data_IF_762897751611
#
_entry.id   IF_762897751611
#
_cell.length_a   1.000
_cell.length_b   1.000
_cell.length_c   1.000
_cell.angle_alpha   90.00
_cell.angle_beta   90.00
_cell.angle_gamma   90.00
#
_symmetry.space_group_name_H-M   'P 1'
#
loop_
_entity.id
_entity.type
_entity.pdbx_description
1 polymer ?
#
# COMPACT_ATOMS: atom_id res chain seq x y z
N UNK A 1 85.65 56.94 -24.41
CA UNK A 1 85.85 56.70 -23.28
C UNK A 1 84.19 57.67 -22.54
N UNK A 2 83.39 56.72 -22.50
CA UNK A 2 82.01 57.95 -21.61
C UNK A 2 82.18 57.08 -20.09
N UNK A 3 83.08 58.60 -19.60
CA UNK A 3 83.06 58.44 -18.13
C UNK A 3 82.42 57.92 -17.29
N UNK A 4 82.38 57.45 -15.99
CA UNK A 4 81.59 56.36 -15.01
C UNK A 4 80.62 56.90 -14.43
N UNK A 5 80.92 58.43 -14.43
CA UNK A 5 79.38 59.04 -13.83
C UNK A 5 78.35 59.04 -14.80
N UNK A 6 78.67 59.24 -16.08
CA UNK A 6 77.48 59.18 -17.17
C UNK A 6 76.44 57.95 -17.52
N UNK A 7 77.12 57.25 -16.96
CA UNK A 7 76.51 55.65 -17.14
C UNK A 7 75.69 55.68 -16.13
N UNK A 8 76.02 56.08 -14.64
CA UNK A 8 75.31 55.85 -13.45
C UNK A 8 74.00 57.50 -13.37
N UNK A 9 74.32 58.03 -14.32
CA UNK A 9 73.03 59.38 -14.47
C UNK A 9 71.75 58.43 -15.15
N UNK A 10 72.36 58.06 -15.73
CA UNK A 10 71.57 56.82 -17.10
C UNK A 10 70.84 55.77 -16.76
N UNK A 11 71.27 54.85 -15.92
CA UNK A 11 70.92 54.25 -15.32
C UNK A 11 70.32 54.37 -13.70
N UNK A 12 70.16 55.44 -13.33
CA UNK A 12 69.31 56.17 -12.13
C UNK A 12 68.12 57.04 -12.79
N UNK A 13 68.55 57.26 -13.50
CA UNK A 13 67.16 57.39 -15.15
C UNK A 13 66.42 56.88 -15.06
N UNK A 14 66.65 55.81 -15.86
CA UNK A 14 66.13 54.28 -16.26
C UNK A 14 65.32 53.70 -15.17
N UNK A 15 66.13 53.64 -14.18
CA UNK A 15 65.39 52.81 -12.38
C UNK A 15 64.24 53.60 -12.45
N UNK A 16 64.43 54.85 -12.36
CA UNK A 16 63.18 56.17 -12.10
C UNK A 16 62.26 56.20 -13.36
N UNK A 17 62.65 55.89 -14.68
CA UNK A 17 61.65 55.39 -15.39
C UNK A 17 60.73 53.80 -15.20
N UNK A 18 61.51 53.25 -14.46
CA UNK A 18 60.91 51.67 -14.80
C UNK A 18 60.12 51.92 -13.37
N UNK A 19 60.82 52.23 -12.51
CA UNK A 19 59.62 52.89 -11.02
C UNK A 19 58.26 53.19 -10.93
N UNK A 20 58.75 54.58 -11.81
CA UNK A 20 57.61 55.44 -11.99
C UNK A 20 56.43 54.52 -13.43
N UNK A 21 56.75 54.12 -13.90
CA UNK A 21 56.16 53.15 -15.24
C UNK A 21 55.47 51.79 -13.88
N UNK A 22 55.96 51.25 -12.95
CA UNK A 22 55.79 50.39 -12.32
C UNK A 22 54.56 51.02 -10.86
N UNK A 23 54.94 51.77 -10.53
CA UNK A 23 53.86 52.97 -9.99
C UNK A 23 52.46 53.53 -10.60
N UNK A 24 53.01 53.49 -11.87
CA UNK A 24 51.54 53.87 -12.56
C UNK A 24 50.79 53.21 -13.12
N UNK A 25 51.23 51.79 -13.04
CA UNK A 25 50.58 50.30 -13.88
C UNK A 25 50.23 49.94 -12.67
N UNK A 26 50.79 50.20 -11.45
CA UNK A 26 50.27 48.98 -10.41
C UNK A 26 49.48 49.60 -9.09
N UNK A 27 48.47 50.72 -9.44
CA UNK A 27 47.62 51.50 -9.09
C UNK A 27 46.18 51.17 -9.79
N UNK A 28 45.97 50.39 -10.83
CA UNK A 28 44.71 50.20 -11.16
C UNK A 28 44.31 48.90 -10.52
N UNK A 29 43.90 49.61 -8.93
CA UNK A 29 43.35 48.57 -7.77
C UNK A 29 41.77 48.26 -8.46
N UNK A 30 42.21 46.76 -8.99
CA UNK A 30 40.70 45.76 -9.64
C UNK A 30 40.01 45.79 -8.51
N UNK A 31 38.90 46.67 -8.34
CA UNK A 31 37.84 47.19 -8.04
C UNK A 31 37.07 45.53 -7.15
N UNK A 32 36.61 45.37 -6.11
CA UNK A 32 36.26 44.09 -5.58
C UNK A 32 34.89 44.69 -5.74
N UNK A 33 34.32 43.52 -6.01
CA UNK A 33 32.70 43.65 -6.84
C UNK A 33 31.77 42.53 -5.85
N UNK A 34 30.81 42.78 -5.64
CA UNK A 34 29.85 41.73 -4.70
C UNK A 34 28.82 41.16 -5.40
N UNK A 35 29.01 39.95 -5.85
CA UNK A 35 27.67 38.90 -6.36
C UNK A 35 26.96 38.17 -5.39
N UNK A 36 25.92 38.20 -5.17
CA UNK A 36 24.90 36.98 -4.59
C UNK A 36 24.68 36.03 -5.33
N UNK A 37 24.65 34.92 -4.93
CA UNK A 37 23.86 34.30 -6.05
C UNK A 37 24.02 32.74 -5.60
N UNK A 38 22.80 31.65 -6.07
CA UNK A 38 23.02 30.23 -5.18
C UNK A 38 23.93 29.34 -6.39
N UNK A 39 24.48 28.66 -5.11
CA UNK A 39 25.58 27.61 -5.60
C UNK A 39 24.91 26.16 -6.63
N UNK A 40 25.05 26.42 -7.34
CA UNK A 40 24.34 25.10 -8.22
C UNK A 40 25.33 23.96 -8.82
N UNK A 41 26.87 24.56 -8.28
CA UNK A 41 27.86 23.24 -8.72
C UNK A 41 28.83 23.72 -7.36
N UNK A 42 29.91 22.75 -6.32
CA UNK A 42 30.77 22.58 -5.98
C UNK A 42 31.64 21.77 -5.84
N UNK A 43 33.15 21.85 -5.58
CA UNK A 43 33.97 20.69 -6.08
C UNK A 43 35.17 21.35 -4.76
N UNK A 44 36.22 20.85 -4.75
CA UNK A 44 37.24 21.29 -3.81
C UNK A 44 37.84 22.53 -4.29
N UNK A 45 38.14 23.68 -3.36
CA UNK A 45 38.67 24.74 -4.08
C UNK A 45 37.97 25.74 -4.99
N UNK A 46 36.60 25.21 -5.57
CA UNK A 46 35.96 25.91 -6.26
C UNK A 46 34.65 25.57 -6.10
N UNK A 47 33.71 26.58 -6.76
CA UNK A 47 32.24 26.63 -6.91
C UNK A 47 31.44 27.53 -7.76
N UNK A 48 30.27 26.70 -8.07
CA UNK A 48 29.77 28.13 -9.31
C UNK A 48 28.03 28.20 -8.69
N UNK A 49 28.17 29.97 -9.08
CA UNK A 49 27.25 30.52 -8.05
C UNK A 49 26.39 31.32 -9.55
N UNK A 50 24.66 31.35 -9.24
CA UNK A 50 24.18 31.93 -10.49
C UNK A 50 23.01 32.47 -9.87
N UNK A 51 22.62 33.98 -10.03
CA UNK A 51 21.23 34.90 -9.78
C UNK A 51 19.90 34.38 -11.29
N UNK A 52 20.70 33.37 -11.76
CA UNK A 52 19.15 32.73 -12.67
C UNK A 52 19.75 33.69 -13.96
N UNK A 53 20.19 34.72 -14.44
CA UNK A 53 21.19 35.59 -15.48
C UNK A 53 22.03 35.29 -15.85
N UNK A 54 23.16 35.42 -14.87
CA UNK A 54 24.45 34.98 -14.82
C UNK A 54 25.06 34.14 -13.76
N UNK A 55 25.91 33.36 -14.49
CA UNK A 55 26.84 32.55 -13.71
C UNK A 55 28.12 32.57 -13.41
N UNK A 56 28.20 32.56 -12.05
CA UNK A 56 30.16 33.21 -11.68
C UNK A 56 30.56 31.91 -10.91
N UNK A 57 31.73 31.75 -11.85
CA UNK A 57 33.04 30.66 -10.83
C UNK A 57 33.49 31.31 -9.20
N UNK A 58 33.18 30.63 -8.48
CA UNK A 58 33.98 30.97 -6.76
C UNK A 58 35.42 30.46 -6.77
N UNK A 59 36.62 30.80 -6.27
CA UNK A 59 37.77 29.85 -5.73
C UNK A 59 37.48 29.87 -4.38
N UNK A 60 36.06 28.90 -3.65
CA UNK A 60 35.46 28.72 -2.88
C UNK A 60 35.31 27.45 -2.61
N UNK A 61 35.27 26.23 -1.34
CA UNK A 61 34.11 25.54 -1.50
C UNK A 61 32.66 25.35 -0.40
N UNK A 62 31.80 25.72 -1.43
CA UNK A 62 30.28 26.17 -0.78
C UNK A 62 29.59 25.03 -0.75
N UNK A 63 28.54 24.84 -0.40
CA UNK A 63 27.61 24.15 0.24
C UNK A 63 26.46 24.22 -0.73
N UNK A 64 26.40 23.09 -1.71
CA UNK A 64 25.15 22.94 -2.78
C UNK A 64 23.76 23.73 -2.56
N UNK A 65 22.95 24.19 -3.09
CA UNK A 65 22.05 24.86 -2.60
C UNK A 65 21.77 26.03 -1.71
N UNK A 66 22.70 26.28 -1.33
CA UNK A 66 22.70 27.85 -0.62
C UNK A 66 23.14 29.07 -1.44
N UNK A 67 21.86 29.89 -0.64
CA UNK A 67 22.78 31.36 -1.46
C UNK A 67 24.05 31.77 -0.67
N UNK A 68 24.76 32.53 -1.29
CA UNK A 68 25.95 33.31 -0.84
C UNK A 68 26.42 34.71 -1.28
N UNK A 69 26.39 35.82 -0.32
CA UNK A 69 27.33 36.82 -0.75
C UNK A 69 28.41 36.57 -0.98
N UNK A 70 29.40 36.71 -2.67
CA UNK A 70 30.70 37.09 -2.42
C UNK A 70 31.32 38.07 -2.59
N UNK A 71 32.22 39.07 -1.71
CA UNK A 71 32.89 39.76 -2.28
C UNK A 71 34.42 39.58 -2.79
N UNK A 72 34.72 40.06 -3.48
CA UNK A 72 36.47 40.24 -4.26
C UNK A 72 36.46 40.41 -5.73
N UNK A 73 37.70 40.21 -5.81
CA UNK A 73 38.36 40.57 -7.39
C UNK A 73 37.88 39.74 -8.50
N UNK A 74 36.66 39.99 -9.35
CA UNK A 74 36.60 39.63 -10.20
C UNK A 74 37.29 39.61 -11.90
N UNK A 75 37.28 38.38 -12.30
CA UNK A 75 38.32 38.19 -13.95
C UNK A 75 38.04 37.25 -14.78
N UNK A 76 37.39 37.65 -16.09
CA UNK A 76 37.50 37.12 -17.23
C UNK A 76 38.32 35.57 -16.99
N UNK A 77 38.07 34.12 -17.65
CA UNK A 77 38.50 33.26 -18.21
C UNK A 77 37.87 32.58 -18.98
N UNK A 78 38.77 31.53 -19.36
CA UNK A 78 38.47 31.30 -20.61
C UNK A 78 36.89 30.10 -20.64
N UNK A 79 36.68 30.18 -19.49
CA UNK A 79 35.23 29.54 -18.75
C UNK A 79 34.39 29.92 -17.85
N UNK A 80 34.45 31.59 -18.63
CA UNK A 80 33.59 32.47 -18.12
C UNK A 80 33.89 33.27 -17.14
N UNK A 81 33.27 34.47 -16.49
CA UNK A 81 33.55 35.19 -15.26
C UNK A 81 33.86 34.56 -13.98
N UNK A 82 34.59 34.88 -13.12
CA UNK A 82 35.11 33.98 -12.45
C UNK A 82 35.17 35.23 -11.22
N UNK A 83 35.16 35.19 -9.58
CA UNK A 83 35.97 35.72 -8.54
C UNK A 83 36.90 35.44 -7.50
N UNK A 84 37.89 35.58 -7.37
CA UNK A 84 38.85 35.41 -6.04
C UNK A 84 38.06 36.15 -5.34
N UNK A 85 38.23 35.17 -3.90
CA UNK A 85 36.86 35.71 -2.78
C UNK A 85 37.93 36.09 -2.00
N UNK A 86 37.38 37.38 -1.60
CA UNK A 86 38.18 38.01 -0.44
C UNK A 86 37.59 37.58 1.05
N UNK A 87 36.05 37.82 0.68
CA UNK A 87 34.83 37.26 1.93
C UNK A 87 34.10 36.71 0.89
N UNK A 88 33.36 35.81 2.21
CA UNK A 88 31.75 34.89 1.59
C UNK A 88 31.31 34.78 2.68
N UNK A 89 29.97 34.88 2.61
CA UNK A 89 28.88 35.14 3.53
C UNK A 89 27.46 34.34 3.15
N UNK A 90 26.63 33.32 4.08
CA UNK A 90 25.67 32.90 3.82
C UNK A 90 24.49 34.18 3.34
N UNK A 91 23.60 34.36 2.68
CA UNK A 91 22.85 35.20 1.87
C UNK A 91 21.45 34.92 2.24
N UNK A 92 20.50 35.55 1.79
CA UNK A 92 19.22 35.50 1.25
C UNK A 92 18.90 35.97 -0.34
N UNK A 93 18.77 35.09 -0.85
CA UNK A 93 18.20 35.93 -2.64
C UNK A 93 17.70 37.09 -2.59
N UNK A 94 18.52 37.49 -3.50
CA UNK A 94 18.23 39.27 -3.87
C UNK A 94 17.62 39.45 -5.74
N UNK A 95 17.73 38.01 -5.98
CA UNK A 95 16.97 38.07 -7.39
C UNK A 95 15.96 37.06 -7.49
N UNK A 96 15.26 37.13 -8.37
CA UNK A 96 14.03 36.76 -8.80
C UNK A 96 14.28 34.89 -8.71
N UNK A 97 13.19 34.43 -8.01
CA UNK A 97 13.17 32.86 -8.01
C UNK A 97 11.51 32.68 -8.90
N UNK A 98 12.22 31.70 -9.26
CA UNK A 98 10.65 30.68 -9.83
C UNK A 98 10.03 29.86 -8.61
N UNK A 99 8.37 29.86 -8.77
CA UNK A 99 8.01 29.20 -8.02
C UNK A 99 7.04 27.78 -8.27
N UNK A 100 7.19 26.94 -8.30
CA UNK A 100 6.62 25.35 -8.94
C UNK A 100 5.92 24.84 -8.03
N UNK A 101 4.69 24.66 -8.39
CA UNK A 101 3.68 23.67 -7.18
C UNK A 101 3.56 22.62 -7.80
N UNK A 102 3.43 21.30 -7.09
CA UNK A 102 3.52 20.07 -7.60
C UNK A 102 3.75 18.95 -6.90
N UNK A 103 3.16 17.43 -6.89
CA UNK A 103 3.71 16.31 -6.06
C UNK A 103 5.14 15.94 -5.98
N UNK A 104 5.86 16.35 -4.93
CA UNK A 104 7.13 15.71 -4.43
C UNK A 104 7.17 13.91 -4.53
N UNK A 105 8.39 13.44 -5.52
CA UNK A 105 7.98 12.18 -5.77
C UNK A 105 9.55 11.83 -5.68
N UNK A 106 10.40 10.60 -5.18
CA UNK A 106 11.51 10.41 -5.25
C UNK A 106 11.17 8.96 -5.22
N UNK A 107 12.68 8.48 -6.36
CA UNK A 107 12.41 7.20 -7.34
C UNK A 107 13.96 7.49 -7.82
N UNK A 108 14.68 7.31 -6.49
CA UNK A 108 16.18 7.13 -6.79
C UNK A 108 16.51 8.75 -7.28
N UNK A 109 15.88 9.28 -7.87
CA UNK A 109 16.12 10.82 -8.20
C UNK A 109 15.14 11.85 -7.75
N UNK A 110 14.89 12.72 -7.38
CA UNK A 110 14.02 13.75 -6.57
C UNK A 110 13.40 14.57 -7.99
N UNK A 111 11.71 14.50 -7.81
CA UNK A 111 11.13 14.83 -8.62
C UNK A 111 10.18 15.96 -8.17
N UNK A 112 9.60 17.04 -9.00
CA UNK A 112 7.94 17.35 -8.54
C UNK A 112 7.25 16.81 -9.75
N UNK A 113 6.45 15.75 -9.49
CA UNK A 113 5.13 15.86 -10.63
C UNK A 113 4.16 17.41 -10.46
N UNK A 114 4.15 17.70 -11.95
CA UNK A 114 3.55 19.17 -12.61
C UNK A 114 2.39 18.57 -13.92
N UNK A 115 1.59 17.76 -13.81
CA UNK A 115 1.55 17.20 -15.19
C UNK A 115 2.94 16.74 -15.69
N UNK A 116 4.06 17.50 -16.31
CA UNK A 116 5.64 16.88 -16.49
C UNK A 116 6.41 16.78 -14.94
N UNK A 117 7.39 16.03 -15.46
CA UNK A 117 8.70 15.60 -14.56
C UNK A 117 9.47 16.52 -14.15
N UNK A 118 9.34 17.41 -12.99
CA UNK A 118 10.56 18.55 -13.08
C UNK A 118 11.75 17.65 -11.59
N UNK A 119 12.59 17.85 -12.72
CA UNK A 119 14.09 17.25 -12.05
C UNK A 119 14.58 18.20 -10.67
N UNK A 120 14.69 17.89 -9.69
CA UNK A 120 15.02 18.86 -8.69
C UNK A 120 16.50 18.18 -8.84
N UNK A 121 17.32 19.17 -8.67
CA UNK A 121 18.95 19.08 -7.99
C UNK A 121 19.26 19.03 -6.66
N UNK A 122 18.32 19.10 -5.93
CA UNK A 122 18.65 18.67 -4.16
C UNK A 122 17.05 17.85 -3.51
N UNK A 123 17.34 17.03 -2.75
CA UNK A 123 16.05 16.24 -2.25
C UNK A 123 15.67 17.45 -1.23
N UNK A 124 14.09 17.27 -1.06
CA UNK A 124 13.36 18.13 -0.43
C UNK A 124 12.40 17.20 1.26
N UNK A 125 12.89 18.18 2.48
CA UNK A 125 12.37 17.47 3.15
C UNK A 125 11.08 17.34 3.71
N UNK A 126 10.06 16.65 2.69
CA UNK A 126 8.36 16.72 2.19
C UNK A 126 8.98 15.23 2.02
N UNK A 127 7.67 14.50 2.67
CA UNK A 127 6.69 13.46 2.22
C UNK A 127 6.58 12.69 0.42
N UNK A 128 7.26 11.59 0.44
CA UNK A 128 6.55 10.94 -1.07
C UNK A 128 5.51 11.24 -1.07
N UNK A 129 4.98 11.74 -2.30
CA UNK A 129 3.41 11.87 -2.49
C UNK A 129 2.76 13.44 -2.09
N UNK A 130 3.65 14.52 -1.74
CA UNK A 130 2.70 14.92 -0.86
C UNK A 130 3.35 16.30 -1.50
N UNK A 131 2.02 17.22 -1.79
CA UNK A 131 1.93 18.39 -2.88
C UNK A 131 2.77 19.36 -2.25
N UNK A 132 4.00 20.30 -2.95
CA UNK A 132 4.57 20.78 -2.42
C UNK A 132 4.92 21.87 -3.43
N UNK A 133 5.05 23.51 -2.86
CA UNK A 133 5.17 24.70 -3.69
C UNK A 133 6.30 25.09 -3.50
N UNK A 134 7.11 24.89 -4.62
CA UNK A 134 9.12 25.24 -4.35
C UNK A 134 9.27 26.80 -5.07
N UNK A 135 10.31 27.00 -4.37
CA UNK A 135 10.70 28.76 -4.65
C UNK A 135 12.12 28.32 -4.87
N UNK A 136 12.56 28.56 -6.27
CA UNK A 136 13.94 27.85 -6.46
C UNK A 136 14.40 28.34 -8.54
N UNK A 137 15.84 28.44 -8.44
CA UNK A 137 16.43 28.66 -9.68
C UNK A 137 16.24 27.38 -10.64
N UNK A 138 16.60 27.93 -11.92
CA UNK A 138 16.93 26.97 -13.13
C UNK A 138 18.26 26.96 -13.18
N UNK A 139 18.91 25.37 -13.29
CA UNK A 139 20.30 25.77 -13.72
C UNK A 139 20.56 24.56 -14.76
N UNK A 140 20.07 24.47 -16.02
CA UNK A 140 20.69 23.62 -17.09
C UNK A 140 19.22 22.75 -17.11
N UNK A 141 19.15 22.18 -16.86
CA UNK A 141 17.96 20.98 -16.87
C UNK A 141 17.11 20.74 -15.52
N UNK A 142 17.55 21.13 -14.11
CA UNK A 142 17.41 20.80 -12.99
C UNK A 142 17.15 22.11 -12.38
N UNK A 143 16.07 21.86 -11.32
CA UNK A 143 15.47 23.24 -10.64
C UNK A 143 16.23 23.11 -8.89
N UNK A 144 16.45 24.50 -8.60
CA UNK A 144 17.37 24.15 -7.08
C UNK A 144 16.52 25.07 -6.77
N UNK A 145 15.83 23.65 -5.62
CA UNK A 145 15.24 24.29 -4.35
C UNK A 145 16.01 25.53 -3.55
N UNK A 146 14.99 26.45 -3.74
CA UNK A 146 16.15 27.61 -1.99
C UNK A 146 15.20 27.45 -0.94
N UNK A 147 13.54 27.29 -1.18
CA UNK A 147 12.69 27.32 -0.44
C UNK A 147 11.52 26.32 -0.95
N UNK A 148 10.85 26.30 0.64
CA UNK A 148 9.62 25.11 0.23
C UNK A 148 8.24 25.50 1.78
N UNK A 149 7.24 24.86 0.59
CA UNK A 149 6.13 25.12 1.66
C UNK A 149 5.70 23.69 1.16
N UNK A 150 5.13 23.08 2.46
CA UNK A 150 4.31 21.60 2.57
C UNK A 150 2.86 22.02 2.59
N UNK A 151 2.50 21.66 1.41
CA UNK A 151 0.97 21.99 1.16
C UNK A 151 -0.16 20.78 1.55
N UNK A 152 0.36 19.44 1.93
CA UNK A 152 0.35 17.97 2.38
C UNK A 152 -0.29 16.96 1.25
N UNK A 153 -0.88 15.96 1.92
CA UNK A 153 -1.51 15.41 0.31
C UNK A 153 -2.45 15.66 -0.47
N UNK A 154 -2.71 14.96 -1.20
CA UNK A 154 -3.82 15.17 -2.26
C UNK A 154 -4.91 14.27 -1.69
N UNK A 155 -6.53 15.20 -1.47
CA UNK A 155 -7.08 15.04 -0.58
C UNK A 155 -8.52 13.95 -1.34
N UNK A 156 -8.22 14.11 -2.86
CA UNK A 156 -8.90 13.02 -3.86
C UNK A 156 -7.41 12.45 -5.01
N UNK A 157 -7.81 11.34 -5.39
CA UNK A 157 -6.99 10.76 -6.50
C UNK A 157 -7.32 11.20 -7.92
N UNK A 158 -6.14 11.92 -8.50
CA UNK A 158 -6.26 12.17 -10.04
C UNK A 158 -5.26 11.80 -10.85
N UNK A 159 -5.51 11.28 -12.15
CA UNK A 159 -4.81 10.55 -13.40
C UNK A 159 -3.10 10.90 -13.43
N UNK A 160 -2.20 10.05 -13.39
CA UNK A 160 -1.12 10.77 -13.32
C UNK A 160 -0.51 10.84 -12.23
N UNK A 161 -1.30 11.52 -10.82
CA UNK A 161 -0.82 12.02 -9.55
C UNK A 161 -0.23 11.55 -8.76
N UNK A 162 0.78 11.50 -7.48
CA UNK A 162 0.56 10.75 -6.45
C UNK A 162 -0.67 10.77 -5.71
N UNK A 163 -0.93 9.83 -4.85
CA UNK A 163 -1.85 9.86 -3.70
C UNK A 163 -1.68 9.40 -2.49
N UNK A 164 -1.69 8.86 -1.08
CA UNK A 164 -1.95 8.30 -0.21
C UNK A 164 -3.25 7.81 0.01
N UNK A 165 -3.52 6.69 0.65
CA UNK A 165 -4.92 5.73 0.83
C UNK A 165 -4.30 4.87 1.94
N UNK A 166 -5.56 4.83 2.56
CA UNK A 166 -5.52 3.71 3.73
C UNK A 166 -6.52 3.26 3.36
N UNK A 167 -6.25 1.54 4.18
CA UNK A 167 -7.37 0.83 3.91
C UNK A 167 -7.21 -0.54 4.53
N UNK A 168 -8.22 -1.68 4.47
CA UNK A 168 -7.60 -3.04 4.67
C UNK A 168 -7.69 -3.72 3.44
N UNK A 169 -7.13 -4.90 3.01
CA UNK A 169 -6.64 -5.72 2.17
C UNK A 169 -7.60 -6.72 2.01
N UNK A 170 -8.62 -6.79 1.22
CA UNK A 170 -9.28 -7.48 0.82
C UNK A 170 -8.82 -8.59 0.27
N UNK A 171 -8.47 -9.01 -1.29
CA UNK A 171 -7.98 -9.37 -1.87
C UNK A 171 -6.41 -9.69 -1.94
N UNK A 172 -5.00 -11.08 -1.75
CA UNK A 172 -3.72 -11.12 -2.00
C UNK A 172 -3.36 -11.88 -2.62
N UNK A 173 -2.44 -11.76 -3.27
CA UNK A 173 -1.71 -12.82 -4.35
C UNK A 173 -2.11 -12.12 -5.99
N UNK A 174 -2.41 -12.97 -6.79
CA UNK A 174 -2.18 -12.29 -8.17
C UNK A 174 -2.74 -11.09 -8.84
N UNK A 175 -3.44 -10.59 -7.64
CA UNK A 175 -3.89 -8.85 -7.87
C UNK A 175 -4.36 -8.58 -5.83
N UNK A 176 -3.74 -7.69 -5.72
CA UNK A 176 -3.93 -6.96 -4.56
C UNK A 176 -4.91 -5.61 -4.35
N UNK A 177 -5.69 -5.73 -3.50
CA UNK A 177 -7.35 -4.60 -3.45
C UNK A 177 -7.21 -4.75 -2.11
N UNK A 178 -7.19 -3.02 -2.10
CA UNK A 178 -7.39 -2.59 -1.12
C UNK A 178 -9.21 -2.15 -0.65
N UNK A 179 -9.31 -1.70 0.39
CA UNK A 179 -10.69 -1.45 0.64
C UNK A 179 -10.71 -0.05 1.39
N UNK A 180 -10.80 1.11 0.70
CA UNK A 180 -10.72 2.40 1.66
C UNK A 180 -11.58 2.67 2.41
N UNK A 181 -12.57 2.10 2.57
CA UNK A 181 -13.98 2.27 3.21
C UNK A 181 -15.35 2.81 2.80
N UNK A 182 -15.08 3.08 1.31
CA UNK A 182 -15.74 3.78 0.19
C UNK A 182 -15.87 2.57 -0.97
N UNK A 183 -14.75 2.58 -1.48
CA UNK A 183 -14.41 1.79 -3.13
C UNK A 183 -13.45 0.96 -2.72
N UNK A 184 -13.05 0.10 -3.37
CA UNK A 184 -12.06 -1.00 -3.91
C UNK A 184 -11.08 -0.27 -5.07
N UNK A 185 -9.46 -0.36 -4.38
CA UNK A 185 -8.37 0.16 -4.62
C UNK A 185 -7.73 -1.05 -5.28
N UNK A 186 -7.27 -0.81 -6.86
CA UNK A 186 -6.12 -2.23 -6.85
C UNK A 186 -5.08 -1.50 -6.94
N UNK A 187 -4.39 -2.41 -5.65
CA UNK A 187 -3.02 -2.04 -5.97
C UNK A 187 -1.56 -2.73 -7.01
N UNK A 188 -0.53 -2.20 -7.49
CA UNK A 188 0.51 -2.79 -8.30
C UNK A 188 1.60 -2.76 -6.86
N UNK A 189 1.68 -3.61 -6.72
CA UNK A 189 2.75 -3.43 -5.19
C UNK A 189 4.18 -3.88 -7.08
N UNK A 190 5.18 -3.21 -6.02
CA UNK A 190 6.66 -3.53 -6.49
C UNK A 190 6.92 -5.30 -6.31
N UNK A 191 7.72 -5.84 -6.99
CA UNK A 191 8.65 -6.68 -6.92
C UNK A 191 9.05 -7.33 -5.45
N UNK A 192 8.80 -8.40 -4.85
CA UNK A 192 8.94 -8.76 -2.96
C UNK A 192 8.08 -8.37 -2.41
N UNK A 193 7.38 -6.92 -2.57
CA UNK A 193 5.98 -6.58 -1.77
C UNK A 193 4.92 -7.27 -1.22
N UNK A 194 4.56 -7.88 -0.33
CA UNK A 194 3.55 -9.07 -0.52
C UNK A 194 2.51 -8.14 0.79
N UNK A 195 0.97 -8.11 0.38
CA UNK A 195 0.36 -7.90 1.30
C UNK A 195 -0.50 -8.94 2.04
N UNK A 196 -0.76 -9.09 3.17
CA UNK A 196 -1.92 -10.62 3.63
C UNK A 196 -3.17 -10.04 3.85
N UNK A 197 -4.03 -10.80 3.50
CA UNK A 197 -5.81 -10.46 3.70
C UNK A 197 -6.14 -9.95 5.75
N UNK A 198 -6.57 -8.67 5.58
CA UNK A 198 -6.61 -8.48 6.80
C UNK A 198 -6.02 -7.40 7.63
N UNK A 199 -4.81 -7.00 6.84
CA UNK A 199 -3.71 -6.37 7.41
C UNK A 199 -4.88 -4.50 7.07
N UNK A 200 -4.45 -4.03 7.80
CA UNK A 200 -4.88 -2.24 7.36
C UNK A 200 -3.56 -1.69 7.15
N UNK A 201 -3.58 -1.10 6.04
CA UNK A 201 -2.35 -0.51 5.31
C UNK A 201 -2.28 1.02 4.77
N UNK A 202 -1.16 1.82 5.40
CA UNK A 202 -1.06 3.21 4.33
C UNK A 202 -0.39 2.69 2.67
N UNK A 203 -0.60 3.24 1.78
CA UNK A 203 0.04 2.82 0.87
C UNK A 203 0.22 4.34 -0.02
N UNK A 204 0.95 4.65 -0.37
CA UNK A 204 1.34 5.73 -0.96
C UNK A 204 2.11 5.45 -2.67
N UNK A 205 1.06 5.75 -3.94
CA UNK A 205 1.53 5.61 -5.25
C UNK A 205 0.70 6.45 -6.40
N UNK A 206 1.12 5.81 -7.79
CA UNK A 206 0.97 6.92 -8.73
C UNK A 206 -0.75 6.70 -9.10
N UNK A 207 -1.51 7.38 -8.86
CA UNK A 207 -3.03 6.85 -9.47
C UNK A 207 -3.03 6.80 -11.05
N UNK A 208 -4.05 5.58 -11.49
CA UNK A 208 -4.25 5.54 -12.96
C UNK A 208 -5.77 5.30 -12.48
N UNK A 209 -6.40 5.39 -13.50
CA UNK A 209 -7.89 5.09 -13.79
C UNK A 209 -8.47 4.61 -15.04
N UNK A 210 -8.34 3.34 -14.70
CA UNK A 210 -8.60 2.55 -15.71
C UNK A 210 -10.12 2.22 -15.67
N UNK A 211 -10.93 0.68 -15.69
CA UNK A 211 -11.93 0.26 -15.00
C UNK A 211 -12.04 0.40 -13.74
N UNK A 212 -11.06 0.44 -12.82
CA UNK A 212 -11.22 0.89 -11.55
C UNK A 212 -10.23 2.02 -11.19
N UNK A 213 -10.06 2.36 -10.05
CA UNK A 213 -8.78 3.21 -9.55
C UNK A 213 -7.99 2.11 -8.80
N UNK A 214 -6.50 2.08 -9.45
CA UNK A 214 -5.68 1.50 -9.38
C UNK A 214 -4.63 2.58 -8.63
N UNK A 215 -3.63 1.94 -7.76
CA UNK A 215 -2.26 3.01 -7.55
C UNK A 215 -0.95 1.92 -7.68
N UNK A 216 -0.36 2.50 -8.81
CA UNK A 216 0.68 2.20 -8.89
C UNK A 216 2.14 2.42 -7.70
N UNK A 217 2.69 1.96 -6.88
CA UNK A 217 3.58 1.46 -6.29
C UNK A 217 4.88 1.73 -6.47
N UNK A 218 5.67 2.35 -6.29
CA UNK A 218 7.20 2.57 -6.44
C UNK A 218 8.02 1.80 -6.20
N UNK A 219 8.32 2.17 -4.32
CA UNK A 219 8.76 0.87 -3.61
C UNK A 219 8.05 0.41 -2.52
N UNK A 220 8.50 -0.53 -2.17
CA UNK A 220 8.56 -1.39 -0.62
C UNK A 220 8.06 -0.30 0.63
N UNK A 221 8.85 1.02 0.53
CA UNK A 221 9.04 1.55 1.68
C UNK A 221 7.29 2.31 1.35
N UNK A 222 6.73 2.75 0.23
CA UNK A 222 5.88 3.12 0.21
C UNK A 222 4.44 2.43 0.66
N UNK A 223 4.66 1.27 1.22
CA UNK A 223 3.58 0.72 1.58
C UNK A 223 3.96 0.50 3.33
N UNK A 224 3.15 1.20 4.21
CA UNK A 224 3.03 0.88 5.31
C UNK A 224 1.73 0.36 6.37
N UNK A 225 2.32 -0.63 6.85
CA UNK A 225 1.46 -1.69 7.88
C UNK A 225 0.94 -1.11 9.02
N UNK A 226 -0.37 -0.29 9.34
CA UNK A 226 -0.57 0.35 10.21
C UNK A 226 -1.46 -0.72 11.26
N UNK A 227 -1.46 -1.91 10.95
CA UNK A 227 -2.34 -2.75 11.60
C UNK A 227 -3.22 -3.88 11.24
N UNK A 228 -4.27 -4.14 12.10
CA UNK A 228 -5.04 -5.18 11.44
C UNK A 228 -6.57 -4.42 11.34
N UNK A 229 -7.25 -5.26 10.07
CA UNK A 229 -8.65 -4.77 10.38
C UNK A 229 -9.41 -4.57 11.64
N UNK A 230 -10.63 -4.53 11.75
CA UNK A 230 -11.18 -3.94 13.50
C UNK A 230 -11.89 -5.07 12.96
N UNK A 231 -12.01 -6.02 14.15
CA UNK A 231 -12.61 -6.95 14.69
C UNK A 231 -14.46 -6.86 15.33
N UNK A 232 -15.01 -7.12 14.80
CA UNK A 232 -17.05 -6.67 15.01
C UNK A 232 -17.66 -8.26 15.02
N UNK A 233 -18.29 -8.08 16.04
CA UNK A 233 -19.38 -9.17 15.93
C UNK A 233 -20.16 -9.12 14.73
N UNK A 234 -20.66 -10.18 13.70
CA UNK A 234 -21.34 -10.70 12.38
C UNK A 234 -22.05 -9.59 12.08
N UNK A 235 -22.93 -9.30 12.81
CA UNK A 235 -24.27 -8.55 12.58
C UNK A 235 -23.74 -6.81 12.91
N UNK A 236 -22.89 -6.69 13.33
CA UNK A 236 -22.39 -5.09 12.85
C UNK A 236 -21.07 -5.23 11.87
N UNK A 237 -20.35 -6.01 11.51
CA UNK A 237 -19.60 -6.29 10.65
C UNK A 237 -20.08 -5.48 9.17
N UNK A 238 -19.02 -4.96 8.89
CA UNK A 238 -19.02 -4.30 7.24
C UNK A 238 -17.56 -4.86 6.61
N UNK A 239 -17.86 -4.49 5.08
CA UNK A 239 -16.95 -4.42 4.07
C UNK A 239 -15.46 -3.62 4.96
N UNK A 240 -14.31 -4.60 4.79
CA UNK A 240 -12.72 -4.77 5.37
C UNK A 240 -13.06 -5.01 6.84
N UNK A 241 -14.10 -5.43 7.67
CA UNK A 241 -14.04 -5.53 9.16
C UNK A 241 -13.53 -7.16 9.09
N UNK A 242 -12.98 -7.69 10.29
CA UNK A 242 -13.43 -8.78 10.26
C UNK A 242 -14.26 -9.47 11.61
N UNK A 243 -15.58 -9.93 10.60
CA UNK A 243 -16.60 -10.65 11.36
C UNK A 243 -16.40 -11.51 12.48
N UNK A 244 -16.56 -11.08 13.51
CA UNK A 244 -16.99 -12.84 14.27
C UNK A 244 -18.04 -13.15 14.91
N UNK A 245 -17.70 -14.72 14.76
CA UNK A 245 -19.51 -15.16 15.30
C UNK A 245 -19.42 -17.07 15.35
N UNK A 246 -20.32 -17.05 15.49
CA UNK A 246 -20.41 -19.09 15.76
C UNK A 246 -21.99 -19.31 15.49
N UNK A 247 -21.61 -20.03 14.13
CA UNK A 247 -22.70 -20.48 13.53
C UNK A 247 -22.40 -22.25 12.75
N UNK A 248 -23.50 -22.52 12.16
CA UNK A 248 -23.44 -24.28 12.11
C UNK A 248 -23.20 -23.75 10.36
N UNK A 249 -22.84 -25.05 10.17
CA UNK A 249 -22.60 -24.96 8.38
C UNK A 249 -23.87 -25.88 7.85
N UNK A 250 -24.26 -25.39 7.20
CA UNK A 250 -26.08 -25.89 6.72
C UNK A 250 -25.69 -26.71 5.14
N UNK A 251 -24.49 -26.30 4.58
CA UNK A 251 -23.87 -26.97 3.62
C UNK A 251 -22.79 -26.34 3.11
N UNK A 252 -21.96 -27.53 2.65
CA UNK A 252 -20.38 -28.13 2.59
C UNK A 252 -20.32 -28.12 0.82
N UNK A 253 -18.97 -27.33 0.38
CA UNK A 253 -18.07 -27.71 -0.62
C UNK A 253 -17.51 -26.94 -1.16
N UNK A 254 -17.27 -26.06 -2.11
CA UNK A 254 -16.25 -25.16 -2.10
C UNK A 254 -15.99 -23.95 -1.31
N UNK A 255 -16.82 -23.77 -0.44
CA UNK A 255 -17.34 -22.66 0.58
C UNK A 255 -18.45 -23.08 1.34
N UNK A 256 -18.21 -22.83 2.60
CA UNK A 256 -19.43 -23.05 3.40
C UNK A 256 -20.74 -22.15 3.27
N UNK A 257 -21.58 -22.69 3.61
CA UNK A 257 -23.44 -21.99 3.89
C UNK A 257 -23.50 -22.03 5.45
N UNK A 258 -24.00 -21.03 5.99
CA UNK A 258 -23.37 -20.85 7.39
C UNK A 258 -25.24 -20.48 7.61
N UNK A 259 -26.23 -20.79 8.78
CA UNK A 259 -27.34 -20.16 9.13
C UNK A 259 -27.50 -18.90 9.48
N UNK A 260 -26.49 -18.53 10.52
CA UNK A 260 -26.33 -17.23 10.58
C UNK A 260 -26.09 -16.07 9.89
N UNK A 261 -25.72 -16.36 8.40
CA UNK A 261 -25.68 -15.18 7.41
C UNK A 261 -26.00 -15.96 6.18
N UNK A 262 -26.41 -15.23 4.74
CA UNK A 262 -26.45 -15.25 3.77
C UNK A 262 -25.40 -15.39 3.27
N UNK A 263 -24.16 -15.17 3.76
CA UNK A 263 -22.92 -15.17 2.90
C UNK A 263 -21.71 -15.84 3.25
N UNK A 264 -21.40 -16.49 2.13
CA UNK A 264 -20.59 -17.79 1.85
C UNK A 264 -18.94 -18.00 2.23
N UNK A 265 -18.59 -18.72 3.30
CA UNK A 265 -17.58 -18.83 4.23
C UNK A 265 -16.68 -19.46 3.14
N UNK A 266 -15.61 -19.00 2.99
CA UNK A 266 -14.48 -19.19 1.61
C UNK A 266 -13.69 -19.66 2.86
N UNK A 267 -12.04 -20.45 2.41
CA UNK A 267 -10.64 -20.67 2.92
C UNK A 267 -11.08 -21.35 4.26
N UNK A 268 -12.15 -22.21 4.48
CA UNK A 268 -12.21 -22.99 5.96
C UNK A 268 -13.08 -24.31 4.83
N UNK A 269 -12.87 -25.46 5.71
CA UNK A 269 -13.64 -26.58 5.27
C UNK A 269 -14.18 -27.62 6.73
N UNK A 270 -15.60 -27.25 6.56
CA UNK A 270 -16.25 -28.32 8.04
C UNK A 270 -17.36 -29.26 7.16
N UNK A 271 -17.75 -30.05 8.09
CA UNK A 271 -19.07 -30.83 8.06
C UNK A 271 -19.92 -30.31 7.83
N UNK A 272 -21.28 -30.54 7.03
CA UNK A 272 -23.04 -29.68 7.86
C UNK A 272 -23.03 -30.56 8.76
N UNK A 273 -23.64 -29.67 9.69
CA UNK A 273 -23.94 -29.40 10.84
C UNK A 273 -22.59 -29.15 12.54
N UNK A 274 -21.59 -29.33 11.61
CA UNK A 274 -20.49 -28.50 12.29
C UNK A 274 -20.91 -27.03 12.86
N UNK A 275 -20.29 -27.20 14.33
CA UNK A 275 -20.79 -25.51 14.82
C UNK A 275 -19.41 -24.92 14.82
N UNK A 276 -18.86 -23.67 14.32
CA UNK A 276 -18.17 -23.22 13.93
C UNK A 276 -17.80 -21.72 14.36
N UNK A 277 -16.99 -21.68 15.10
CA UNK A 277 -16.20 -20.48 15.30
C UNK A 277 -15.35 -19.57 14.43
N UNK A 278 -16.02 -18.58 13.72
CA UNK A 278 -15.04 -18.33 12.46
C UNK A 278 -14.60 -16.47 13.07
N UNK A 279 -13.26 -15.79 12.99
CA UNK A 279 -13.00 -14.40 12.07
C UNK A 279 -12.92 -14.63 10.90
N UNK A 280 -13.49 -13.54 10.24
CA UNK A 280 -13.70 -13.91 8.78
C UNK A 280 -14.03 -12.63 8.33
N UNK A 281 -12.68 -12.25 7.31
CA UNK A 281 -12.70 -11.27 6.66
C UNK A 281 -14.15 -10.64 5.79
N UNK A 282 -14.75 -9.65 5.99
CA UNK A 282 -15.76 -9.28 5.44
C UNK A 282 -15.66 -9.05 4.00
N UNK A 283 -16.07 -9.30 2.71
CA UNK A 283 -15.98 -8.74 1.70
C UNK A 283 -17.54 -8.26 1.35
N UNK A 284 -17.22 -7.91 0.19
CA UNK A 284 -18.86 -7.78 -0.62
C UNK A 284 -19.58 -8.08 -0.68
N UNK A 285 -19.38 -9.75 -1.12
CA UNK A 285 -20.35 -10.64 -1.21
C UNK A 285 -20.14 -11.94 -0.69
N UNK A 286 -19.07 -11.96 0.07
CA UNK A 286 -18.36 -13.47 0.55
C UNK A 286 -17.64 -12.85 2.13
N UNK A 287 -17.66 -13.65 3.04
CA UNK A 287 -16.39 -14.30 3.79
C UNK A 287 -15.50 -14.71 3.33
N UNK A 288 -14.47 -14.35 3.59
CA UNK A 288 -12.79 -15.25 4.02
C UNK A 288 -12.57 -15.39 5.32
N UNK A 289 -12.07 -17.19 5.75
CA UNK A 289 -11.69 -17.17 6.92
C UNK A 289 -10.22 -16.63 7.01
N UNK A 290 -10.13 -16.20 8.24
CA UNK A 290 -8.38 -15.71 8.62
C UNK A 290 -8.30 -16.83 10.00
N UNK A 291 -9.27 -17.42 10.55
CA UNK A 291 -9.39 -18.22 11.33
C UNK A 291 -10.10 -18.81 11.81
N UNK A 292 -10.52 -19.84 11.73
CA UNK A 292 -11.88 -20.63 11.81
C UNK A 292 -11.68 -21.83 12.54
N UNK A 293 -11.93 -22.64 13.35
CA UNK A 293 -12.57 -23.78 13.94
C UNK A 293 -13.74 -24.35 14.08
N UNK A 294 -13.87 -25.78 14.10
CA UNK A 294 -14.90 -26.36 14.69
C UNK A 294 -14.79 -26.62 16.35
N UNK A 295 -16.11 -25.83 16.60
CA UNK A 295 -16.13 -25.98 18.07
C UNK A 295 -16.62 -26.55 18.62
N UNK A 296 -17.61 -27.45 18.08
CA UNK A 296 -18.71 -28.66 18.35
C UNK A 296 -18.96 -29.29 16.88
N UNK A 297 -18.25 -30.63 16.71
CA UNK A 297 -18.15 -31.22 15.90
C UNK A 297 -19.73 -32.15 15.85
N UNK A 298 -20.66 -31.78 14.41
CA UNK A 298 -21.92 -32.53 14.31
C UNK A 298 -21.92 -33.94 14.91
N UNK A 299 -21.16 -34.65 15.61
CA UNK A 299 -21.38 -36.08 16.00
C UNK A 299 -21.45 -36.39 17.45
N UNK A 300 -20.99 -34.68 17.98
CA UNK A 300 -21.41 -34.61 19.84
C UNK A 300 -23.26 -33.93 19.50
N UNK A 301 -23.26 -33.83 18.17
CA UNK A 301 -25.03 -32.83 18.95
C UNK A 301 -25.90 -34.07 19.14
N UNK A 302 -27.05 -33.81 20.33
CA UNK A 302 -27.30 -34.85 20.87
C UNK A 302 -28.76 -35.24 19.85
N UNK A 303 -29.29 -36.33 20.49
CA UNK A 303 -29.80 -36.81 19.64
C UNK A 303 -31.93 -36.39 19.41
N UNK A 304 -31.84 -35.87 18.33
CA UNK A 304 -33.26 -34.73 17.91
C UNK A 304 -34.50 -35.37 17.41
N UNK A 305 -34.25 -36.74 17.45
CA UNK A 305 -35.40 -37.54 16.76
C UNK A 305 -36.98 -37.29 17.04
N UNK A 306 -36.89 -36.84 18.75
CA UNK A 306 -38.03 -35.85 19.47
C UNK A 306 -38.65 -34.62 19.28
N UNK A 307 -37.54 -34.46 18.71
CA UNK A 307 -37.43 -32.62 18.75
C UNK A 307 -37.87 -32.06 17.19
N UNK A 308 -38.86 -32.38 16.33
CA UNK A 308 -39.12 -32.39 15.03
C UNK A 308 -39.23 -31.19 14.53
N UNK A 309 -38.59 -30.06 13.76
CA UNK A 309 -38.31 -29.00 13.31
C UNK A 309 -38.05 -28.71 11.85
N UNK A 310 -39.01 -28.82 11.03
CA UNK A 310 -38.75 -28.40 9.33
C UNK A 310 -37.88 -27.31 9.13
N UNK A 311 -36.83 -27.89 8.46
CA UNK A 311 -35.88 -27.54 7.88
C UNK A 311 -34.97 -27.29 8.88
N UNK A 312 -34.37 -27.97 9.86
CA UNK A 312 -33.55 -27.66 10.99
C UNK A 312 -32.75 -29.02 10.95
N UNK A 313 -31.16 -28.68 10.99
CA UNK A 313 -30.00 -29.61 11.09
C UNK A 313 -30.52 -30.49 11.95
N UNK A 314 -30.14 -31.49 12.01
CA UNK A 314 -30.10 -32.39 13.05
C UNK A 314 -29.30 -33.55 13.69
N UNK A 315 -29.14 -34.32 14.33
CA UNK A 315 -28.76 -35.74 14.41
C UNK A 315 -29.62 -36.61 14.75
N UNK A 316 -30.03 -37.65 14.14
CA UNK A 316 -31.04 -38.36 14.64
C UNK A 316 -30.07 -39.98 14.76
N UNK A 317 -30.63 -40.64 15.85
CA UNK A 317 -30.24 -41.66 16.03
C UNK A 317 -31.29 -42.56 16.57
N UNK A 318 -31.15 -44.09 16.31
CA UNK A 318 -32.41 -45.19 16.79
C UNK A 318 -31.84 -46.38 16.19
N UNK A 319 -33.35 -47.12 16.14
CA UNK A 319 -33.48 -48.23 15.45
C UNK A 319 -34.45 -48.82 14.39
N UNK A 320 -34.27 -49.15 13.42
CA UNK A 320 -35.25 -48.99 12.10
C UNK A 320 -36.32 -50.55 11.93
N UNK A 321 -36.98 -49.96 12.48
CA UNK A 321 -38.27 -50.65 12.81
C UNK A 321 -38.63 -51.75 11.60
N UNK A 322 -38.50 -50.54 10.30
CA UNK A 322 -39.03 -51.32 9.10
C UNK A 322 -38.30 -50.60 8.09
N UNK A 323 -38.39 -50.86 6.78
CA UNK A 323 -37.55 -50.26 5.61
C UNK A 323 -38.81 -50.74 4.25
N UNK A 324 -38.85 -49.75 3.76
CA UNK A 324 -39.83 -49.76 2.03
C UNK A 324 -38.91 -49.09 0.84
N UNK A 325 -38.43 -50.03 0.52
CA UNK A 325 -37.64 -49.37 -0.88
C UNK A 325 -38.80 -50.16 -2.46
N UNK A 326 -39.10 -48.46 -3.12
CA UNK A 326 -39.45 -48.63 -4.31
C UNK A 326 -39.10 -49.12 -5.61
N UNK A 327 -39.78 -49.46 -6.79
CA UNK A 327 -39.11 -49.76 -8.07
C UNK A 327 -37.94 -48.58 -8.33
N UNK A 328 -37.93 -47.53 -8.31
CA UNK A 328 -37.47 -46.18 -8.38
C UNK A 328 -36.12 -46.22 -7.87
N UNK A 329 -35.70 -46.83 -6.79
CA UNK A 329 -34.50 -47.25 -6.09
C UNK A 329 -34.65 -46.42 -4.62
N UNK A 330 -35.91 -45.48 -4.48
CA UNK A 330 -35.68 -44.54 -3.18
C UNK A 330 -36.45 -45.71 -1.94
N UNK A 331 -35.80 -45.38 -1.26
CA UNK A 331 -36.29 -46.07 -0.02
C UNK A 331 -36.98 -44.92 1.03
N UNK A 332 -37.57 -45.67 2.12
CA UNK A 332 -37.77 -45.38 3.46
C UNK A 332 -37.56 -46.47 4.40
N UNK A 333 -37.24 -45.72 6.02
CA UNK A 333 -37.32 -46.38 6.67
C UNK A 333 -37.54 -45.79 7.72
N UNK A 334 -38.37 -46.09 8.86
CA UNK A 334 -39.00 -45.81 9.82
C UNK A 334 -37.47 -46.38 10.93
N UNK A 335 -36.95 -44.98 11.70
CA UNK A 335 -35.88 -44.96 12.83
C UNK A 335 -37.11 -44.54 13.78
N UNK A 336 -36.77 -45.41 15.09
CA UNK A 336 -37.40 -45.49 16.25
C UNK A 336 -36.50 -44.90 17.43
N UNK A 337 -36.74 -44.20 18.47
CA UNK A 337 -35.45 -44.12 19.91
C UNK A 337 -36.79 -43.78 20.78
N UNK A 338 -36.93 -44.71 21.37
CA UNK A 338 -38.35 -44.95 23.02
C UNK A 338 -39.21 -44.84 21.88
N UNK A 339 -39.86 -43.74 22.41
CA UNK A 339 -41.54 -43.28 22.06
C UNK A 339 -41.88 -42.62 21.15
N UNK A 340 -40.49 -41.92 20.33
CA UNK A 340 -39.99 -41.38 19.27
C UNK A 340 -40.04 -41.82 17.89
N UNK A 341 -40.58 -41.20 16.72
CA UNK A 341 -39.98 -41.69 15.33
C UNK A 341 -39.57 -41.36 14.28
N UNK A 342 -39.31 -41.22 13.30
CA UNK A 342 -39.03 -40.41 11.69
C UNK A 342 -38.81 -41.06 11.00
N UNK A 343 -39.21 -40.72 9.40
CA UNK A 343 -39.09 -41.42 8.58
C UNK A 343 -37.84 -40.72 7.39
N UNK A 344 -36.28 -41.82 7.68
CA UNK A 344 -35.45 -41.54 7.06
C UNK A 344 -35.62 -41.69 5.67
N UNK A 345 -35.81 -40.66 4.76
CA UNK A 345 -35.62 -40.87 3.36
C UNK A 345 -34.35 -41.75 2.96
N UNK A 346 -34.22 -42.76 1.99
CA UNK A 346 -33.13 -42.74 1.48
C UNK A 346 -33.24 -43.02 -0.40
N UNK A 347 -32.70 -41.99 -0.93
CA UNK A 347 -32.55 -41.85 -2.15
C UNK A 347 -31.48 -42.57 -2.85
N UNK A 348 -31.78 -43.32 -4.01
CA UNK A 348 -30.65 -44.53 -4.60
C UNK A 348 -29.31 -43.38 -4.85
N UNK A 349 -29.06 -42.31 -4.84
CA UNK A 349 -27.94 -41.42 -4.77
C UNK A 349 -26.82 -41.12 -3.69
N UNK A 350 -27.32 -41.57 -2.34
CA UNK A 350 -27.11 -42.22 -1.66
C UNK A 350 -25.99 -42.98 -1.35
N UNK A 351 -26.51 -44.15 -2.34
CA UNK A 351 -25.77 -45.05 -2.11
C UNK A 351 -25.78 -46.00 -1.10
N UNK A 352 -26.73 -45.60 -0.08
CA UNK A 352 -26.36 -46.45 1.22
C UNK A 352 -27.94 -47.17 1.30
N UNK A 353 -27.93 -48.38 2.52
CA UNK A 353 -29.09 -49.59 1.84
C UNK A 353 -29.06 -49.85 3.75
N UNK A 354 -30.44 -49.83 4.43
CA UNK A 354 -30.49 -50.05 5.85
C UNK A 354 -31.22 -51.28 5.49
N UNK A 355 -31.41 -52.05 7.15
CA UNK A 355 -32.30 -53.20 7.24
C UNK A 355 -32.62 -52.65 8.78
N UNK A 356 -33.87 -53.60 8.82
CA UNK A 356 -34.86 -53.83 9.69
C UNK A 356 -33.49 -54.13 10.99
N UNK A 357 -34.21 -53.61 12.37
CA UNK A 357 -33.54 -54.40 13.77
C UNK A 357 -32.00 -53.65 13.78
N UNK A 358 -30.82 -52.80 12.44
CA UNK A 358 -30.05 -52.23 12.48
C UNK A 358 -30.20 -50.60 13.34
N UNK A 359 -29.53 -50.58 14.00
CA UNK A 359 -29.35 -49.07 14.75
C UNK A 359 -28.63 -48.13 14.06
N UNK A 360 -28.58 -47.05 13.56
CA UNK A 360 -28.47 -46.02 12.64
C UNK A 360 -28.48 -44.44 13.00
N UNK A 361 -27.35 -43.66 12.49
CA UNK A 361 -27.01 -42.57 13.19
C UNK A 361 -27.00 -41.76 12.18
N UNK A 362 -28.30 -40.60 11.74
CA UNK A 362 -27.80 -39.99 10.39
C UNK A 362 -28.43 -38.56 10.60
N UNK A 363 -27.72 -37.68 9.93
CA UNK A 363 -26.95 -36.63 9.89
C UNK A 363 -27.76 -35.90 8.65
N UNK A 364 -28.55 -34.55 9.06
CA UNK A 364 -29.32 -34.33 8.00
C UNK A 364 -30.35 -33.50 8.36
N UNK A 365 -31.53 -32.99 7.74
CA UNK A 365 -32.40 -31.83 7.18
C UNK A 365 -34.09 -32.66 7.74
N UNK A 366 -34.75 -32.49 8.97
CA UNK A 366 -35.65 -32.68 9.31
C UNK A 366 -36.86 -32.31 8.09
N UNK A 367 -37.58 -32.54 7.81
CA UNK A 367 -38.65 -32.48 6.16
C UNK A 367 -39.70 -33.62 6.72
N UNK A 368 -40.80 -33.24 5.88
CA UNK A 368 -42.08 -33.85 5.72
C UNK A 368 -42.26 -35.67 4.49
N UNK A 369 -42.83 -36.02 4.71
CA UNK A 369 -43.14 -37.18 3.65
C UNK A 369 -44.26 -37.72 3.84
N UNK A 370 -45.71 -37.03 2.94
CA UNK A 370 -46.90 -37.52 3.15
C UNK A 370 -47.40 -36.55 4.39
N UNK A 371 -46.93 -35.29 4.86
CA UNK A 371 -47.39 -34.73 6.09
C UNK A 371 -47.04 -35.55 7.50
N UNK A 372 -46.22 -36.67 7.36
CA UNK A 372 -45.50 -37.33 8.43
C UNK A 372 -43.65 -36.32 8.79
N UNK A 373 -43.67 -36.67 9.83
CA UNK A 373 -42.36 -36.42 10.26
C UNK A 373 -41.22 -37.36 9.48
N UNK A 374 -40.43 -36.40 8.47
CA UNK A 374 -38.91 -37.25 7.86
C UNK A 374 -38.07 -36.98 8.25
N UNK A 375 -36.49 -37.14 7.62
CA UNK A 375 -35.51 -37.16 7.52
C UNK A 375 -34.62 -37.07 6.42
N UNK A 376 -34.09 -36.08 5.97
CA UNK A 376 -33.23 -36.11 4.63
C UNK A 376 -31.86 -36.00 4.95
N UNK A 377 -30.69 -36.83 4.47
CA UNK A 377 -29.65 -36.83 4.26
C UNK A 377 -29.19 -36.46 3.26
N UNK A 378 -28.23 -35.59 3.11
CA UNK A 378 -27.26 -35.26 2.03
C UNK A 378 -26.38 -36.16 1.07
N UNK A 379 -25.39 -36.71 1.65
CA UNK A 379 -24.56 -37.62 1.40
C UNK A 379 -24.44 -39.21 2.03
N UNK A 380 -24.01 -39.95 1.24
CA UNK A 380 -23.96 -40.98 2.28
C UNK A 380 -23.16 -41.32 3.24
N UNK A 381 -22.24 -40.38 3.48
CA UNK A 381 -21.29 -40.22 4.43
C UNK A 381 -21.73 -39.77 6.08
N UNK A 382 -22.82 -39.05 5.34
CA UNK A 382 -23.98 -38.07 6.60
C UNK A 382 -25.13 -39.96 7.35
N UNK A 383 -24.89 -40.97 6.52
CA UNK A 383 -25.91 -41.68 7.56
C UNK A 383 -25.04 -42.92 7.56
N UNK A 384 -24.83 -43.30 9.17
CA UNK A 384 -24.07 -44.10 9.33
C UNK A 384 -24.81 -45.75 10.18
N UNK A 385 -25.16 -47.19 9.58
CA UNK A 385 -25.29 -47.81 10.50
C UNK A 385 -24.28 -48.74 10.84
N UNK A 386 -24.86 -49.53 12.04
CA UNK A 386 -24.05 -49.88 13.49
C UNK A 386 -22.98 -48.99 14.19
N UNK A 387 -21.97 -49.18 14.80
CA UNK A 387 -21.19 -48.65 15.27
C UNK A 387 -20.11 -47.36 14.60
N UNK A 388 -20.68 -46.32 14.23
CA UNK A 388 -19.80 -44.89 14.27
C UNK A 388 -19.83 -44.12 16.01
#
# INVERSE_FOLDING_TARGET
>A
MVTREKLSIVLIAALLTVLGLLLVTGNERVESKSFVGLCVYSGEGFSVLTDGERTVGVYASLELGKVYRVEGIPFNSTSGLKIRPERVYPSTPTFPLDSITGAYWLSGVSYLLTPAKVRLALPLPADKGELVRVSGLWYGEKFYPVNHTRLGFPKKPSDDMPWAVEGVVLYSGGKTILWNGSEEVVLYLPYGAELKLGQRVRVVGIVRFYSKLSLFVDSPADVVVTGTAEKKPLRKARVGDVAVGNCTAVSAGRSLGLDCTELRLYGFSARVGDSIHFEALWRRSSLICLNCTVTVPREELPNDICSFSPGEFARISGNVSWVRVYKNGFGIANVTSGRCWVLLKLRKSLGVSVRANQTVTAYGFFTTYRDMPAFEVKSGDDLCSGSC
#
